data_IF_582975690601
#
_entry.id   IF_582975690601
#
_cell.length_a   1.000
_cell.length_b   1.000
_cell.length_c   1.000
_cell.angle_alpha   90.00
_cell.angle_beta   90.00
_cell.angle_gamma   90.00
#
_symmetry.space_group_name_H-M   'P 1'
#
loop_
_entity.id
_entity.type
_entity.pdbx_description
1 polymer ?
#
# COMPACT_ATOMS: atom_id res chain seq x y z
N UNK A 1 -23.49 18.38 6.98
CA UNK A 1 -23.49 17.17 7.13
C UNK A 1 -22.39 16.51 7.11
N UNK A 2 -22.41 15.75 8.15
CA UNK A 2 -20.61 14.63 8.01
C UNK A 2 -21.34 13.46 7.02
N UNK A 3 -20.31 13.13 6.02
CA UNK A 3 -20.36 12.12 5.69
C UNK A 3 -20.46 11.10 6.12
N UNK A 4 -20.95 10.04 5.14
CA UNK A 4 -20.30 8.27 6.16
C UNK A 4 -19.31 8.02 6.21
N UNK A 5 -18.83 8.56 4.82
CA UNK A 5 -17.05 8.23 4.26
C UNK A 5 -16.12 8.95 5.83
N UNK A 6 -16.46 10.03 6.34
CA UNK A 6 -15.96 10.38 7.19
C UNK A 6 -15.88 9.80 8.43
N UNK A 7 -16.77 9.10 8.77
CA UNK A 7 -17.19 8.83 10.20
C UNK A 7 -17.01 6.57 10.36
N UNK A 8 -17.02 6.70 8.96
CA UNK A 8 -16.35 5.28 8.65
C UNK A 8 -15.22 5.61 8.23
N UNK A 9 -14.18 6.06 8.07
CA UNK A 9 -12.67 6.15 7.99
C UNK A 9 -12.49 6.13 9.93
N UNK A 10 -13.19 7.02 10.78
CA UNK A 10 -12.60 6.83 12.20
C UNK A 10 -12.46 5.46 12.84
N UNK A 11 -13.49 5.09 12.16
CA UNK A 11 -13.81 3.64 12.81
C UNK A 11 -12.57 2.62 11.92
N UNK A 12 -12.17 2.93 10.42
CA UNK A 12 -11.72 1.82 10.28
C UNK A 12 -9.66 1.93 10.23
N UNK A 13 -9.02 0.88 10.61
CA UNK A 13 -7.57 1.59 10.58
C UNK A 13 -7.17 1.79 9.31
N UNK A 14 -7.88 1.73 7.93
CA UNK A 14 -7.65 2.44 6.77
C UNK A 14 -7.65 1.69 5.27
N UNK A 15 -7.80 2.25 4.59
CA UNK A 15 -8.10 1.83 2.81
C UNK A 15 -6.68 1.12 2.67
N UNK A 16 -6.33 -0.25 1.92
CA UNK A 16 -5.51 -0.80 1.48
C UNK A 16 -5.41 -0.82 -0.02
N UNK A 17 -4.88 -0.49 -1.15
CA UNK A 17 -4.95 -1.15 -2.84
C UNK A 17 -3.94 -1.93 -2.37
N UNK A 18 -4.75 -3.56 -2.72
CA UNK A 18 -4.13 -4.60 -2.79
C UNK A 18 -3.94 -4.92 -4.50
N UNK A 19 -3.01 -5.17 -4.98
CA UNK A 19 -2.03 -5.58 -6.23
C UNK A 19 -1.95 -6.68 -6.24
N UNK A 20 -1.87 -7.52 -7.12
CA UNK A 20 -2.30 -8.90 -7.26
C UNK A 20 -2.96 -9.80 -8.09
N UNK A 21 -2.11 -10.02 -9.47
CA UNK A 21 -2.40 -10.31 -10.79
C UNK A 21 -3.42 -11.92 -10.64
N UNK A 22 -2.71 -13.13 -9.17
CA UNK A 22 -3.31 -14.15 -9.24
C UNK A 22 -4.50 -14.57 -8.31
N UNK A 23 -5.87 -14.63 -9.04
CA UNK A 23 -7.18 -14.26 -8.04
C UNK A 23 -7.13 -14.94 -6.73
N UNK A 24 -6.89 -16.09 -6.86
CA UNK A 24 -6.61 -16.93 -5.40
C UNK A 24 -6.21 -16.62 -3.92
N UNK A 25 -4.75 -15.81 -4.58
CA UNK A 25 -3.98 -15.15 -4.01
C UNK A 25 -4.71 -13.75 -3.39
N UNK A 26 -4.94 -13.13 -4.66
CA UNK A 26 -5.47 -11.74 -3.82
C UNK A 26 -7.24 -11.82 -3.01
N UNK A 27 -7.58 -12.70 -3.59
CA UNK A 27 -9.05 -13.02 -2.70
C UNK A 27 -8.62 -13.69 -1.49
N UNK A 28 -7.46 -13.86 -0.95
CA UNK A 28 -7.19 -14.60 0.35
C UNK A 28 -6.75 -13.69 1.10
N UNK A 29 -5.95 -13.05 0.48
CA UNK A 29 -5.24 -11.55 1.19
C UNK A 29 -6.58 -10.39 1.38
N UNK A 30 -7.20 -10.54 0.68
CA UNK A 30 -8.61 -9.53 0.39
C UNK A 30 -8.84 -9.85 1.79
N UNK A 31 -9.91 -10.88 1.70
CA UNK A 31 -10.14 -11.82 3.27
C UNK A 31 -9.33 -11.17 4.60
N UNK A 32 -8.18 -11.70 4.49
CA UNK A 32 -7.25 -11.70 5.34
C UNK A 32 -7.20 -10.15 5.88
N UNK A 33 -7.82 -9.16 5.17
CA UNK A 33 -7.03 -7.80 5.26
C UNK A 33 -8.43 -7.10 5.88
N UNK A 34 -9.88 -7.78 5.63
CA UNK A 34 -11.28 -7.10 5.66
C UNK A 34 -11.02 -7.79 7.19
N UNK A 35 -10.61 -9.05 7.51
CA UNK A 35 -10.98 -10.05 8.74
C UNK A 35 -10.46 -8.44 9.79
N UNK A 36 -8.71 -7.80 9.49
CA UNK A 36 -8.35 -7.18 10.13
C UNK A 36 -9.35 -5.63 10.50
N UNK A 37 -9.89 -5.21 9.58
CA UNK A 37 -11.34 -3.92 9.87
C UNK A 37 -10.35 -3.15 8.60
N UNK A 38 -9.67 -3.57 7.61
CA UNK A 38 -9.29 -2.67 6.44
C UNK A 38 -9.89 -2.43 5.71
N UNK A 39 -10.81 -1.73 4.92
CA UNK A 39 -11.04 -1.39 3.53
C UNK A 39 -10.01 -1.70 2.25
N UNK A 40 -10.63 -2.66 1.38
CA UNK A 40 -10.03 -2.72 0.22
C UNK A 40 -10.40 -2.89 -0.98
N UNK A 41 -9.33 -2.12 -1.94
CA UNK A 41 -9.61 -1.75 -2.70
C UNK A 41 -8.37 -2.47 -3.93
N UNK A 42 -9.10 -3.45 -4.85
CA UNK A 42 -8.12 -4.48 -5.50
C UNK A 42 -8.06 -4.26 -7.19
N UNK A 43 -6.54 -4.50 -7.19
CA UNK A 43 -6.25 -4.39 -8.92
C UNK A 43 -5.42 -5.29 -9.44
N UNK A 44 -5.57 -5.78 -10.61
CA UNK A 44 -4.77 -6.79 -11.14
C UNK A 44 -3.73 -6.65 -12.37
N UNK A 45 -3.54 -5.69 -12.23
CA UNK A 45 -2.39 -5.36 -13.26
C UNK A 45 -1.96 -4.23 -12.46
N UNK A 46 -0.94 -3.38 -13.42
CA UNK A 46 0.12 -2.52 -12.71
C UNK A 46 -0.57 -0.88 -13.26
N UNK A 47 -1.19 -1.07 -14.44
CA UNK A 47 -2.16 -0.35 -14.53
C UNK A 47 -3.03 0.08 -13.82
N UNK A 48 -4.10 -0.57 -13.69
CA UNK A 48 -5.18 -0.25 -12.85
C UNK A 48 -5.12 0.12 -11.01
N UNK A 49 -3.51 -0.61 -11.07
CA UNK A 49 -3.36 -0.35 -9.48
C UNK A 49 -2.57 1.69 -9.68
N UNK A 50 -2.29 2.19 -10.59
CA UNK A 50 -1.91 3.15 -10.81
C UNK A 50 -3.41 4.15 -10.95
N UNK A 51 -4.08 3.67 -11.52
CA UNK A 51 -5.27 4.33 -11.77
C UNK A 51 -6.50 3.95 -10.80
N UNK A 52 -5.97 3.13 -9.85
CA UNK A 52 -6.75 2.79 -8.71
C UNK A 52 -6.19 3.96 -7.36
N UNK A 53 -4.65 3.92 -7.61
CA UNK A 53 -3.68 4.76 -6.66
C UNK A 53 -4.70 6.44 -6.52
N UNK A 54 -4.46 6.28 -7.87
CA UNK A 54 -4.85 7.95 -8.47
C UNK A 54 -6.41 8.32 -7.42
N UNK A 55 -7.11 7.59 -7.97
CA UNK A 55 -8.15 7.85 -7.84
C UNK A 55 -9.37 7.51 -6.45
N UNK A 56 -8.16 6.70 -5.47
CA UNK A 56 -8.91 6.35 -4.10
C UNK A 56 -7.86 6.81 -3.13
N UNK A 57 -6.76 7.29 -3.41
CA UNK A 57 -5.87 7.73 -1.87
C UNK A 57 -6.19 6.89 -1.75
N UNK A 58 -5.37 5.33 -1.47
CA UNK A 58 -5.52 4.82 0.03
C UNK A 58 -4.19 4.96 0.79
N UNK A 59 -4.18 4.36 2.31
CA UNK A 59 -3.55 5.10 3.50
C UNK A 59 -2.66 3.80 2.90
N UNK A 60 -2.45 2.70 2.23
CA UNK A 60 -0.91 1.98 2.56
C UNK A 60 -1.70 1.00 0.67
N UNK A 61 -0.65 0.73 0.06
CA UNK A 61 -0.56 -0.35 -1.43
C UNK A 61 0.37 -1.22 -0.83
N UNK A 62 -0.11 -2.46 -1.05
CA UNK A 62 0.45 -3.72 -1.22
C UNK A 62 0.80 -4.42 -2.62
N UNK A 63 1.89 -4.14 -2.95
CA UNK A 63 2.39 -4.47 -4.52
C UNK A 63 3.05 -5.75 -4.77
N UNK A 64 2.68 -6.63 -5.26
CA UNK A 64 2.55 -7.48 -6.37
C UNK A 64 3.42 -7.30 -7.07
N UNK A 65 5.40 -7.45 -6.52
CA UNK A 65 6.70 -7.17 -7.33
C UNK A 65 6.45 -8.57 -8.92
N UNK A 66 5.71 -9.15 -9.37
CA UNK A 66 6.00 -10.30 -9.96
C UNK A 66 4.54 -10.15 -10.79
N UNK A 67 4.37 -9.56 -11.78
CA UNK A 67 3.06 -9.15 -12.46
C UNK A 67 3.86 -9.15 -14.02
N UNK A 68 3.14 -9.97 -14.76
CA UNK A 68 2.86 -10.54 -16.34
C UNK A 68 2.72 -8.46 -16.72
N UNK A 69 3.08 -8.01 -17.55
CA UNK A 69 3.14 -6.80 -18.47
C UNK A 69 3.86 -5.58 -17.35
N UNK A 70 3.03 -5.07 -17.07
CA UNK A 70 3.73 -4.03 -16.00
C UNK A 70 4.09 -4.26 -14.91
N UNK A 71 5.29 -4.48 -13.79
CA UNK A 71 5.56 -5.10 -12.99
C UNK A 71 5.23 -4.39 -12.11
N UNK A 72 5.27 -4.91 -10.65
CA UNK A 72 5.13 -3.82 -9.59
C UNK A 72 6.32 -3.21 -9.43
N UNK A 73 7.39 -3.15 -9.91
CA UNK A 73 8.16 -2.00 -9.46
C UNK A 73 8.16 -0.50 -10.73
N UNK A 74 7.67 -0.93 -12.13
CA UNK A 74 7.53 -0.34 -12.84
C UNK A 74 6.08 0.48 -12.12
N UNK A 75 5.11 -0.22 -11.70
CA UNK A 75 4.02 0.36 -11.70
C UNK A 75 4.09 1.52 -10.23
N UNK A 76 4.87 0.91 -9.25
CA UNK A 76 5.84 1.67 -8.23
C UNK A 76 6.07 3.04 -8.55
N UNK A 77 7.31 2.89 -9.39
CA UNK A 77 7.80 4.12 -10.18
C UNK A 77 6.42 5.00 -10.41
N UNK A 78 5.82 4.55 -11.31
CA UNK A 78 4.73 5.19 -12.01
C UNK A 78 3.82 6.61 -10.83
N UNK A 79 3.64 5.42 -10.12
CA UNK A 79 2.65 5.80 -8.88
C UNK A 79 3.62 7.51 -7.78
N UNK A 80 4.82 7.10 -7.73
CA UNK A 80 5.50 7.93 -7.23
C UNK A 80 6.05 9.10 -7.91
N UNK A 81 5.41 8.89 -9.25
CA UNK A 81 5.30 10.40 -10.18
C UNK A 81 4.50 11.44 -9.70
N UNK A 82 3.10 10.85 -9.38
CA UNK A 82 2.17 11.71 -8.86
C UNK A 82 2.28 12.47 -7.55
N UNK A 83 2.43 13.43 -6.47
CA UNK A 83 2.62 14.51 -6.18
C UNK A 83 2.03 13.78 -4.57
N UNK A 84 0.10 13.65 -5.06
CA UNK A 84 -0.65 13.37 -3.68
C UNK A 84 -0.18 11.74 -3.70
N UNK A 85 0.52 11.00 -3.76
CA UNK A 85 1.02 9.42 -3.73
C UNK A 85 2.30 9.13 -3.15
N UNK A 86 3.00 10.31 -3.47
CA UNK A 86 4.93 10.08 -3.11
C UNK A 86 4.68 9.99 -1.17
N UNK A 87 3.81 10.11 -0.59
CA UNK A 87 4.05 9.62 1.39
C UNK A 87 2.81 8.39 1.52
N UNK A 88 2.59 7.44 0.14
CA UNK A 88 1.55 6.88 0.44
C UNK A 88 2.81 5.92 0.58
N UNK A 89 2.48 4.50 1.76
CA UNK A 89 3.22 3.53 2.11
C UNK A 89 3.29 2.79 1.17
N UNK A 90 4.22 1.85 0.61
CA UNK A 90 4.19 0.81 -0.41
C UNK A 90 4.66 -0.47 0.47
N UNK A 91 4.54 -1.44 0.12
CA UNK A 91 4.80 -2.52 0.69
C UNK A 91 4.97 -3.55 -0.45
N UNK A 92 6.15 -3.76 -1.26
CA UNK A 92 6.45 -4.56 -1.95
C UNK A 92 6.52 -6.43 -1.59
N UNK A 93 5.80 -7.06 -2.30
CA UNK A 93 5.29 -8.47 -1.98
C UNK A 93 6.23 -9.11 -2.96
N UNK A 94 6.91 -10.47 -2.64
CA UNK A 94 7.30 -11.23 -3.72
C UNK A 94 7.99 -12.16 -3.54
N UNK A 95 7.77 -13.61 -4.26
CA UNK A 95 8.61 -14.75 -4.49
C UNK A 95 9.59 -14.59 -4.14
N UNK A 96 10.89 -13.62 -4.69
CA UNK A 96 12.15 -13.88 -4.61
C UNK A 96 12.37 -13.09 -3.51
N UNK A 97 13.41 -13.70 -2.84
CA UNK A 97 13.84 -13.38 -1.61
C UNK A 97 14.98 -13.11 -1.34
N UNK A 98 15.97 -12.49 -2.80
CA UNK A 98 16.84 -12.19 -2.69
C UNK A 98 17.42 -10.26 -2.63
N UNK A 99 18.70 -10.03 -1.93
CA UNK A 99 18.71 -9.00 -1.62
C UNK A 99 18.78 -7.60 -2.19
N UNK A 100 19.08 -8.25 -3.81
CA UNK A 100 19.48 -7.65 -5.05
C UNK A 100 17.72 -7.02 -5.41
N UNK A 101 16.62 -8.16 -4.93
CA UNK A 101 15.11 -7.39 -5.61
C UNK A 101 14.88 -6.71 -4.52
N UNK A 102 15.03 -6.62 -3.24
CA UNK A 102 14.60 -6.02 -2.01
C UNK A 102 14.88 -4.47 -2.52
N UNK A 103 16.58 -4.37 -3.28
CA UNK A 103 17.42 -3.01 -3.21
C UNK A 103 16.24 -2.29 -4.37
N UNK A 104 16.28 -3.33 -5.25
CA UNK A 104 15.49 -2.84 -6.93
C UNK A 104 13.90 -1.90 -6.48
N UNK A 105 13.42 -2.74 -5.70
CA UNK A 105 12.13 -2.24 -4.73
C UNK A 105 12.05 -1.09 -4.39
N UNK A 106 13.04 -0.87 -3.30
CA UNK A 106 13.33 0.41 -2.67
C UNK A 106 13.47 1.41 -3.73
N UNK A 107 14.87 0.87 -4.22
CA UNK A 107 14.91 2.62 -5.16
C UNK A 107 13.91 2.42 -5.95
N UNK A 108 13.25 1.81 -6.78
CA UNK A 108 11.35 2.22 -7.36
C UNK A 108 10.96 2.85 -6.29
N UNK A 109 11.05 2.89 -5.09
CA UNK A 109 10.03 3.58 -3.87
C UNK A 109 9.03 2.68 -3.41
N UNK A 110 9.55 1.52 -2.85
CA UNK A 110 8.88 0.78 -2.30
C UNK A 110 9.42 1.17 -0.59
N UNK A 111 8.33 1.33 -0.05
CA UNK A 111 9.29 1.39 1.67
C UNK A 111 9.45 0.38 2.35
N UNK A 112 8.61 -1.13 2.02
CA UNK A 112 9.04 -2.40 2.88
C UNK A 112 9.24 -3.37 1.57
N UNK A 113 9.77 -3.98 1.84
CA UNK A 113 10.02 -5.54 0.76
C UNK A 113 9.47 -6.72 1.84
N UNK A 114 8.84 -7.75 1.71
CA UNK A 114 8.36 -8.73 2.36
C UNK A 114 8.17 -9.78 1.08
N UNK A 115 8.79 -11.25 1.59
CA UNK A 115 9.10 -11.89 0.64
C UNK A 115 8.39 -13.26 1.11
N UNK A 116 7.49 -13.52 -0.07
CA UNK A 116 6.84 -15.19 0.43
C UNK A 116 7.28 -16.55 0.50
N UNK A 117 7.76 -17.30 1.20
CA UNK A 117 6.07 -17.14 2.47
C UNK A 117 6.34 -16.43 3.55
N UNK A 118 5.36 -15.57 4.25
CA UNK A 118 5.33 -14.82 5.42
C UNK A 118 4.68 -15.25 6.15
N UNK A 119 4.93 -14.65 7.33
CA UNK A 119 4.05 -14.81 9.08
C UNK A 119 2.72 -13.88 8.74
N UNK A 120 1.49 -14.36 8.98
CA UNK A 120 0.48 -12.96 8.97
C UNK A 120 0.79 -11.85 9.81
N UNK A 121 1.36 -12.41 10.79
CA UNK A 121 1.76 -11.27 12.30
C UNK A 121 2.59 -9.95 11.13
N UNK A 122 3.86 -10.93 10.57
CA UNK A 122 4.50 -9.80 10.12
C UNK A 122 3.69 -8.74 8.70
N UNK A 123 3.35 -9.38 8.44
CA UNK A 123 2.75 -8.26 7.21
C UNK A 123 1.50 -7.35 8.11
N UNK A 124 0.74 -7.60 9.41
CA UNK A 124 -0.02 -7.43 10.29
C UNK A 124 1.05 -6.48 10.79
N UNK A 125 1.94 -6.03 11.55
CA UNK A 125 2.71 -5.30 12.39
C UNK A 125 3.34 -4.16 11.02
N UNK A 126 3.72 -4.93 10.50
CA UNK A 126 4.63 -4.17 9.15
C UNK A 126 3.28 -2.89 8.49
N UNK A 127 2.51 -3.24 8.15
CA UNK A 127 0.85 -2.49 7.35
C UNK A 127 0.50 -1.39 8.70
N UNK A 128 0.57 -1.91 10.15
CA UNK A 128 0.27 -0.64 11.18
C UNK A 128 1.27 -0.01 11.64
N UNK A 129 2.59 -0.33 11.69
CA UNK A 129 3.67 0.29 11.12
C UNK A 129 3.84 1.69 10.50
N UNK A 130 3.66 1.02 9.92
CA UNK A 130 3.36 2.22 8.41
C UNK A 130 2.55 2.84 8.34
N UNK A 131 1.12 2.81 8.36
CA UNK A 131 0.48 3.79 8.56
C UNK A 131 0.37 4.30 9.82
N UNK A 132 0.87 4.14 10.76
CA UNK A 132 1.09 5.00 11.99
C UNK A 132 2.22 5.82 12.03
N UNK A 133 3.42 5.68 11.22
CA UNK A 133 4.23 6.44 10.71
C UNK A 133 3.83 7.70 9.89
N UNK A 134 3.06 7.20 9.11
CA UNK A 134 2.76 8.63 7.95
C UNK A 134 1.54 9.30 8.76
N UNK A 135 0.52 9.15 9.79
CA UNK A 135 -0.13 9.61 10.25
C UNK A 135 0.48 11.21 11.30
N UNK A 136 1.47 10.17 12.17
CA UNK A 136 2.80 10.48 12.93
C UNK A 136 3.22 12.16 12.02
N UNK A 137 3.69 11.74 11.10
CA UNK A 137 4.39 12.51 10.22
C UNK A 137 3.16 13.62 9.31
N UNK A 138 1.80 13.45 9.31
CA UNK A 138 0.32 14.22 8.58
C UNK A 138 0.96 15.27 9.83
N UNK A 139 0.76 14.62 11.27
CA UNK A 139 -0.16 15.24 12.27
C UNK A 139 1.49 16.42 12.66
N UNK A 140 2.49 15.88 12.76
CA UNK A 140 4.12 16.43 12.92
C UNK A 140 4.15 17.81 11.63
N UNK A 141 3.93 17.52 10.05
CA UNK A 141 3.93 18.57 9.40
C UNK A 141 2.93 20.02 9.75
N UNK A 142 1.58 19.39 10.34
CA UNK A 142 0.13 20.28 10.03
C UNK A 142 0.68 21.83 11.28
N UNK A 143 1.03 21.52 12.17
CA UNK A 143 1.66 22.31 12.93
C UNK A 143 2.76 23.56 12.62
N UNK A 144 4.09 22.94 11.69
CA UNK A 144 4.68 23.63 10.86
C UNK A 144 4.25 24.70 10.36
N UNK A 145 2.98 23.80 9.46
CA UNK A 145 2.51 24.84 8.88
C UNK A 145 1.79 26.06 8.41
N UNK A 146 1.32 25.62 10.23
CA UNK A 146 -0.25 26.73 10.92
C UNK A 146 1.07 27.38 11.19
N UNK A 147 2.43 27.45 11.78
CA UNK A 147 3.09 28.03 11.91
C UNK A 147 3.75 29.19 11.21
N UNK A 148 4.06 28.40 10.00
CA UNK A 148 4.75 29.76 9.23
C UNK A 148 3.59 29.96 7.79
#
# INVERSE_FOLDING_TARGET
MESPSAAFRRDSPGTILLVEDFDDTRLMMKLWLLKHGYRVIEAETGEEAIAAAERELPDLIIMDMMMPGMNGLDATQRIREYQTLRQTPIVAVSAYGADEYRSLAIEAGCDEYISTPFEPSELADLIKSLIAARESSGANALPSNLEG
#
